data_IF_718922512007
#
_entry.id   IF_718922512007
#
_cell.length_a   1.000
_cell.length_b   1.000
_cell.length_c   1.000
_cell.angle_alpha   90.00
_cell.angle_beta   90.00
_cell.angle_gamma   90.00
#
_symmetry.space_group_name_H-M   'P 1'
#
loop_
_entity.id
_entity.type
_entity.pdbx_description
1 polymer ?
#
# COMPACT_ATOMS: atom_id res chain seq x y z
N UNK A 1 2.94 -5.82 -19.52
CA UNK A 1 2.80 -6.36 -18.79
C UNK A 1 3.62 -6.09 -17.60
N UNK A 2 2.93 -4.95 -16.73
CA UNK A 2 4.20 -4.12 -15.69
C UNK A 2 4.17 -5.14 -14.45
N UNK A 3 5.62 -5.77 -14.26
CA UNK A 3 5.63 -6.68 -13.48
C UNK A 3 6.09 -5.63 -11.93
N UNK A 4 5.60 -6.38 -10.89
CA UNK A 4 5.57 -5.68 -9.45
C UNK A 4 7.03 -5.14 -8.80
N UNK A 5 8.09 -5.85 -9.57
CA UNK A 5 9.23 -5.22 -9.61
C UNK A 5 9.70 -4.10 -10.32
N UNK A 6 9.11 -3.42 -11.17
CA UNK A 6 8.97 -2.21 -11.92
C UNK A 6 8.82 -1.55 -11.38
N UNK A 7 7.40 -1.50 -10.72
CA UNK A 7 6.84 -0.29 -10.23
C UNK A 7 7.34 0.34 -8.52
N UNK A 8 8.92 0.83 -9.05
CA UNK A 8 10.09 1.45 -8.07
C UNK A 8 9.48 3.14 -7.77
N UNK A 9 10.62 3.30 -6.42
CA UNK A 9 10.54 4.55 -6.17
C UNK A 9 11.82 5.09 -5.83
N UNK A 10 12.65 6.33 -5.82
CA UNK A 10 13.66 6.29 -5.34
C UNK A 10 13.53 6.28 -3.27
N UNK A 11 12.71 6.41 -3.08
CA UNK A 11 12.68 5.99 -1.13
C UNK A 11 11.46 4.68 -1.07
N UNK A 12 11.89 4.01 -0.05
CA UNK A 12 10.89 2.87 0.57
C UNK A 12 9.43 3.46 0.23
N UNK A 13 8.85 4.35 0.72
CA UNK A 13 7.39 5.26 0.86
C UNK A 13 6.97 5.07 -0.72
N UNK A 14 7.83 5.78 -1.63
CA UNK A 14 7.29 6.07 -3.12
C UNK A 14 7.06 4.60 -3.32
N UNK A 15 8.35 3.73 -3.23
CA UNK A 15 8.27 2.56 -3.58
C UNK A 15 6.71 1.48 -3.60
N UNK A 16 6.61 1.56 -2.02
CA UNK A 16 4.96 1.30 -1.50
C UNK A 16 3.79 1.70 -1.96
N UNK A 17 3.82 3.30 -2.12
CA UNK A 17 2.80 3.62 -2.61
C UNK A 17 2.35 3.19 -3.78
N UNK A 18 3.35 3.00 -5.06
CA UNK A 18 3.39 2.69 -6.32
C UNK A 18 2.59 1.35 -6.38
N UNK A 19 3.39 0.41 -5.59
CA UNK A 19 3.16 -0.72 -5.33
C UNK A 19 1.43 -1.22 -5.20
N UNK A 20 1.23 -0.38 -4.25
CA UNK A 20 -0.26 -0.28 -3.40
C UNK A 20 -1.11 -0.01 -4.92
N UNK A 21 -0.99 1.56 -5.52
CA UNK A 21 -1.82 2.21 -5.95
C UNK A 21 -2.03 0.93 -7.59
N UNK A 22 -1.14 0.85 -7.95
CA UNK A 22 -1.13 -0.45 -9.20
C UNK A 22 -2.29 -1.89 -8.67
N UNK A 23 -1.53 -2.35 -7.30
CA UNK A 23 -2.43 -3.82 -7.41
C UNK A 23 -3.80 -3.13 -6.56
N UNK A 24 -4.01 -2.63 -5.70
CA UNK A 24 -4.86 -2.23 -4.91
C UNK A 24 -6.15 -1.22 -5.23
N UNK A 25 -5.21 0.27 -5.85
CA UNK A 25 -6.47 1.05 -6.55
C UNK A 25 -7.04 1.42 -5.15
N UNK A 26 -7.23 2.70 -5.32
CA UNK A 26 -7.73 3.68 -4.29
C UNK A 26 -9.43 3.22 -3.43
N UNK A 27 -9.98 2.69 -4.68
CA UNK A 27 -11.53 2.15 -4.33
C UNK A 27 -11.09 0.90 -3.90
N UNK A 28 -10.76 0.12 -3.65
CA UNK A 28 -10.70 -1.31 -3.14
C UNK A 28 -9.64 -0.83 -1.39
N UNK A 29 -8.53 0.27 -2.03
CA UNK A 29 -8.21 0.95 -0.36
C UNK A 29 -8.76 1.23 0.54
N UNK A 30 -10.30 1.76 0.62
CA UNK A 30 -11.18 2.45 1.31
C UNK A 30 -12.07 1.00 2.12
N UNK A 31 -11.94 0.14 1.69
CA UNK A 31 -12.42 -0.79 2.20
C UNK A 31 -11.62 -2.01 3.53
N UNK A 32 -10.14 -1.60 3.19
CA UNK A 32 -9.10 -1.96 4.42
C UNK A 32 -8.38 -0.46 5.56
N UNK A 33 -8.23 -0.95 5.96
CA UNK A 33 -7.55 -0.44 7.19
C UNK A 33 -6.26 -1.43 7.70
N UNK A 34 -5.39 -1.21 8.07
CA UNK A 34 -4.15 -1.46 8.75
C UNK A 34 -5.07 -3.09 9.51
N UNK A 35 -5.47 -2.59 10.51
CA UNK A 35 -5.80 -3.39 11.61
C UNK A 35 -7.51 -3.90 11.11
N UNK A 36 -8.29 -3.42 10.41
CA UNK A 36 -9.63 -3.99 10.27
C UNK A 36 -10.87 -3.12 11.30
N UNK A 37 -10.46 -2.32 11.43
CA UNK A 37 -11.49 -0.84 12.41
C UNK A 37 -12.49 -0.87 11.67
N UNK A 38 -13.50 -0.29 12.48
CA UNK A 38 -14.70 -0.13 12.00
C UNK A 38 -15.33 -0.54 10.73
N UNK A 39 -15.31 -1.68 10.70
CA UNK A 39 -16.15 -2.22 9.80
C UNK A 39 -15.66 -2.59 8.26
N UNK A 40 -14.13 -2.50 8.62
CA UNK A 40 -13.35 -2.31 7.36
C UNK A 40 -12.19 -3.79 7.60
N UNK A 41 -11.74 -4.25 6.05
CA UNK A 41 -11.31 -5.48 6.00
C UNK A 41 -9.80 -5.53 6.72
N UNK A 42 -8.85 -6.77 7.61
CA UNK A 42 -7.99 -6.47 8.00
C UNK A 42 -6.74 -6.38 6.58
N UNK A 43 -5.59 -5.54 6.07
CA UNK A 43 -4.45 -5.65 5.52
C UNK A 43 -3.45 -6.40 5.84
N UNK A 44 -3.02 -5.98 7.57
CA UNK A 44 -1.81 -6.57 8.28
C UNK A 44 -1.74 -8.23 8.24
N UNK A 45 -3.21 -8.67 8.38
CA UNK A 45 -2.70 -10.30 7.79
C UNK A 45 -2.98 -10.51 6.37
N UNK A 46 -2.93 -9.99 5.87
CA UNK A 46 -3.50 -10.54 4.15
C UNK A 46 -2.02 -10.79 3.40
N UNK A 47 -1.93 -11.92 2.88
CA UNK A 47 -0.74 -12.85 2.21
C UNK A 47 -0.48 -11.30 0.92
N UNK A 48 -1.57 -10.75 0.65
CA UNK A 48 -0.98 -9.56 -0.32
C UNK A 48 -0.10 -8.81 0.42
N UNK A 49 -0.43 -8.54 1.51
CA UNK A 49 0.93 -7.46 2.72
C UNK A 49 1.77 -7.80 2.41
N UNK A 50 2.01 -9.30 2.92
CA UNK A 50 3.56 -10.55 3.34
C UNK A 50 4.12 -10.41 1.84
N UNK A 51 3.54 -10.00 0.53
CA UNK A 51 3.48 -10.43 -0.91
C UNK A 51 4.95 -8.88 -0.63
N UNK A 52 3.50 -7.75 -0.30
CA UNK A 52 4.22 -6.19 -0.54
C UNK A 52 5.60 -6.16 0.28
N UNK A 53 5.14 -6.53 1.47
CA UNK A 53 6.86 -6.35 2.67
C UNK A 53 8.31 -7.42 1.26
N UNK A 54 7.62 -8.58 1.40
CA UNK A 54 8.84 -9.54 0.65
C UNK A 54 9.51 -8.57 -0.39
N UNK A 55 8.90 -8.28 -1.06
CA UNK A 55 8.92 -7.66 -2.67
C UNK A 55 10.17 -5.98 -2.30
N UNK A 56 9.38 -4.98 -1.39
CA UNK A 56 10.01 -4.00 -1.17
C UNK A 56 11.76 -4.28 -0.38
N UNK A 57 11.54 -5.34 0.66
CA UNK A 57 12.46 -5.45 1.50
C UNK A 57 13.73 -6.12 0.32
N UNK A 58 13.25 -6.94 -0.73
CA UNK A 58 14.10 -7.43 -1.66
C UNK A 58 15.24 -6.58 -2.38
N UNK A 59 14.12 -5.45 -2.39
CA UNK A 59 14.99 -4.06 -3.33
C UNK A 59 15.48 -2.89 -2.61
N UNK A 60 15.28 -2.92 -1.84
CA UNK A 60 15.33 -1.76 -0.76
C UNK A 60 16.19 -2.10 0.70
N UNK A 61 17.13 -1.44 1.18
CA UNK A 61 18.06 -1.96 2.58
C UNK A 61 17.01 -1.32 3.50
N UNK A 62 15.75 -1.39 3.54
CA UNK A 62 14.21 -1.18 4.64
C UNK A 62 14.28 -2.22 5.81
N UNK A 63 13.52 -1.92 6.44
CA UNK A 63 13.16 -2.56 7.55
C UNK A 63 11.61 -2.91 7.65
N UNK A 64 11.03 -3.99 7.88
CA UNK A 64 9.61 -4.17 7.97
C UNK A 64 8.66 -3.20 8.38
N UNK A 65 9.01 -2.71 9.89
CA UNK A 65 8.52 -1.85 10.25
C UNK A 65 8.27 -0.32 9.41
N UNK A 66 9.30 0.00 8.86
CA UNK A 66 9.30 0.99 7.97
C UNK A 66 8.20 1.01 6.79
N UNK A 67 7.98 -0.60 6.47
CA UNK A 67 7.19 -0.44 5.29
C UNK A 67 6.21 -0.91 5.59
N UNK A 68 6.03 -1.49 6.93
CA UNK A 68 4.35 -1.39 7.17
C UNK A 68 3.84 -0.05 7.65
N UNK A 69 4.65 0.78 8.40
CA UNK A 69 4.16 2.22 8.28
C UNK A 69 3.87 2.94 6.98
N UNK A 70 4.69 2.87 5.99
CA UNK A 70 4.11 3.27 4.59
C UNK A 70 3.10 2.80 3.91
N UNK A 71 2.65 1.40 4.26
CA UNK A 71 1.08 1.09 3.99
C UNK A 71 0.44 1.28 4.71
N UNK A 72 0.46 1.33 5.98
CA UNK A 72 -0.67 2.10 7.33
C UNK A 72 -0.85 3.48 6.92
N UNK A 73 -0.07 3.98 6.43
CA UNK A 73 -0.49 5.35 5.90
C UNK A 73 -0.57 5.80 4.56
N UNK A 74 -0.72 5.48 3.95
CA UNK A 74 -0.89 4.63 2.32
C UNK A 74 -2.67 4.41 2.76
N UNK A 75 -2.89 3.78 3.19
CA UNK A 75 -4.76 3.14 3.61
C UNK A 75 -4.96 4.26 4.47
N UNK A 76 -4.65 4.81 5.15
CA UNK A 76 -5.13 5.74 5.99
C UNK A 76 -6.23 6.60 4.72
N UNK A 77 -4.73 6.95 4.16
CA UNK A 77 -5.04 8.69 3.29
C UNK A 77 -6.13 8.16 2.08
N UNK A 78 -6.40 6.53 1.73
CA UNK A 78 -7.56 6.32 0.84
C UNK A 78 -8.31 6.84 0.51
N UNK A 79 -9.13 7.40 1.41
CA UNK A 79 -10.14 8.31 1.38
C UNK A 79 -10.38 9.67 0.91
N UNK A 80 -9.18 10.55 1.29
CA UNK A 80 -8.58 11.39 0.89
C UNK A 80 -8.36 11.29 -1.16
N UNK A 81 -7.46 10.53 -1.59
CA UNK A 81 -6.98 10.60 -2.77
C UNK A 81 -8.94 10.01 -3.55
N UNK A 82 -9.65 9.68 -3.28
CA UNK A 82 -11.05 8.70 -3.53
C UNK A 82 -11.72 10.32 -4.22
N UNK A 83 -11.52 11.48 -2.59
CA UNK A 83 -12.37 12.44 -2.86
C UNK A 83 -11.46 13.39 -4.06
N UNK A 84 -10.43 13.29 -4.25
CA UNK A 84 -9.62 14.26 -4.92
C UNK A 84 -9.92 13.88 -6.27
N UNK A 85 -10.27 12.45 -6.82
CA UNK A 85 -10.77 12.20 -7.76
C UNK A 85 -11.67 12.32 -8.69
N UNK A 86 -12.80 12.07 -7.70
CA UNK A 86 -14.32 12.50 -7.82
C UNK A 86 -14.33 14.28 -8.16
N UNK A 87 -13.35 15.23 -7.78
CA UNK A 87 -13.66 16.39 -7.91
C UNK A 87 -12.99 16.60 -9.55
N UNK A 88 -12.17 15.87 -10.07
CA UNK A 88 -11.85 15.96 -11.38
C UNK A 88 -12.42 15.18 -12.15
#
# INVERSE_FOLDING_TARGET
IKRMSQMGGATVAKNVRNIMAEIIGYEVAQAYTWKGQKKTLSMKNSKLSDTIITIVLKRDKSTIAEIELCMQEWLRRSGDRMRALKKK
#
